data_IF_247175932235
#
_entry.id   IF_247175932235
#
_cell.length_a   1.000
_cell.length_b   1.000
_cell.length_c   1.000
_cell.angle_alpha   90.00
_cell.angle_beta   90.00
_cell.angle_gamma   90.00
#
_symmetry.space_group_name_H-M   'P 1'
#
loop_
_entity.id
_entity.type
_entity.pdbx_description
1 polymer ?
#
# COMPACT_ATOMS: atom_id res chain seq x y z
N UNK A 1 11.75 -74.21 29.12
CA UNK A 1 11.29 -72.49 28.34
C UNK A 1 12.51 -71.99 28.28
N UNK A 2 12.86 -71.14 26.78
CA UNK A 2 14.09 -70.00 26.25
C UNK A 2 13.50 -68.80 26.70
N UNK A 3 14.25 -68.13 27.84
CA UNK A 3 14.02 -66.81 28.45
C UNK A 3 14.84 -65.97 26.93
N UNK A 4 14.14 -65.20 26.38
CA UNK A 4 14.78 -64.33 25.41
C UNK A 4 14.96 -63.35 26.30
N UNK A 5 16.18 -62.75 26.59
CA UNK A 5 17.16 -61.33 26.93
C UNK A 5 16.75 -60.22 25.95
N UNK A 6 15.55 -59.79 25.79
CA UNK A 6 15.70 -58.78 25.06
C UNK A 6 16.68 -57.24 25.73
N UNK A 7 18.14 -57.18 25.13
CA UNK A 7 18.86 -56.81 25.28
C UNK A 7 18.07 -54.87 25.14
N UNK A 8 17.72 -54.12 25.89
CA UNK A 8 17.05 -52.90 25.72
C UNK A 8 18.56 -52.04 25.11
N UNK A 9 18.70 -51.43 24.26
CA UNK A 9 19.78 -50.40 23.79
C UNK A 9 19.40 -49.23 23.67
N UNK A 10 19.66 -48.72 25.06
CA UNK A 10 19.19 -47.40 25.21
C UNK A 10 20.15 -46.48 24.45
N UNK A 11 19.71 -45.37 24.14
CA UNK A 11 20.24 -44.17 23.73
C UNK A 11 21.36 -43.49 25.10
N UNK A 12 22.54 -43.35 24.93
CA UNK A 12 23.68 -42.77 25.84
C UNK A 12 22.83 -40.90 26.01
N UNK A 13 23.41 -40.86 27.10
CA UNK A 13 22.63 -39.11 27.55
C UNK A 13 23.67 -38.38 26.22
N UNK A 14 24.79 -38.59 25.97
CA UNK A 14 25.96 -38.45 25.10
C UNK A 14 25.66 -37.99 24.26
N UNK A 15 25.12 -39.05 23.73
CA UNK A 15 24.76 -39.23 21.64
C UNK A 15 23.53 -38.17 21.85
N UNK A 16 22.42 -38.13 23.12
CA UNK A 16 21.19 -37.19 22.64
C UNK A 16 22.05 -35.99 22.79
N UNK A 17 22.74 -35.24 23.73
CA UNK A 17 23.05 -34.37 24.11
C UNK A 17 24.04 -33.27 22.76
N UNK A 18 24.37 -34.30 21.75
CA UNK A 18 25.30 -33.89 20.77
C UNK A 18 24.45 -33.72 19.57
N UNK A 19 23.52 -34.32 19.57
CA UNK A 19 22.23 -34.30 18.39
C UNK A 19 21.81 -33.02 18.52
N UNK A 20 21.16 -32.30 20.15
CA UNK A 20 21.09 -31.41 20.24
C UNK A 20 21.83 -30.13 20.08
N UNK A 21 22.98 -30.44 20.33
CA UNK A 21 23.86 -29.20 20.19
C UNK A 21 23.93 -29.05 18.49
N UNK A 22 23.97 -29.92 17.64
CA UNK A 22 23.91 -29.47 16.58
C UNK A 22 22.67 -29.12 15.88
N UNK A 23 21.65 -29.43 16.48
CA UNK A 23 20.03 -28.65 16.20
C UNK A 23 19.89 -27.60 16.39
N UNK A 24 20.21 -27.31 17.68
CA UNK A 24 20.65 -25.66 18.07
C UNK A 24 21.67 -24.63 17.54
N UNK A 25 22.47 -24.91 16.87
CA UNK A 25 23.54 -24.75 15.98
C UNK A 25 22.75 -24.02 14.21
N UNK A 26 22.10 -25.20 14.05
CA UNK A 26 21.83 -25.36 12.64
C UNK A 26 20.20 -24.44 12.70
N UNK A 27 19.72 -24.50 13.85
CA UNK A 27 18.30 -23.49 14.22
C UNK A 27 18.98 -21.96 14.09
N UNK A 28 19.90 -21.71 15.04
CA UNK A 28 20.18 -20.44 15.06
C UNK A 28 21.21 -19.91 13.83
N UNK A 29 21.39 -20.53 12.98
CA UNK A 29 21.67 -19.80 11.64
C UNK A 29 20.70 -19.79 10.44
N UNK A 30 19.26 -20.51 10.58
CA UNK A 30 18.59 -20.64 9.59
C UNK A 30 17.40 -19.66 10.00
N UNK A 31 17.58 -19.37 11.55
CA UNK A 31 15.81 -18.45 11.98
C UNK A 31 16.25 -17.15 11.19
N UNK A 32 17.37 -16.38 11.05
CA UNK A 32 17.62 -15.06 10.32
C UNK A 32 17.61 -15.17 9.19
N UNK A 33 17.73 -16.02 8.16
CA UNK A 33 17.48 -16.49 7.17
C UNK A 33 15.86 -16.35 6.82
N UNK A 34 15.03 -17.00 7.51
CA UNK A 34 13.75 -17.54 7.06
C UNK A 34 13.28 -16.45 7.80
N UNK A 35 13.56 -15.32 8.65
CA UNK A 35 12.29 -14.59 8.70
C UNK A 35 12.96 -12.98 8.25
N UNK A 36 13.88 -13.44 7.21
CA UNK A 36 14.14 -12.21 6.07
C UNK A 36 13.43 -12.56 4.58
N UNK A 37 13.49 -13.96 4.68
CA UNK A 37 12.93 -14.36 3.28
C UNK A 37 11.04 -13.86 3.59
N UNK A 38 10.89 -14.20 4.82
CA UNK A 38 8.86 -14.23 5.20
C UNK A 38 9.03 -12.27 4.81
N UNK A 39 9.74 -11.45 5.63
CA UNK A 39 9.52 -9.97 4.93
C UNK A 39 9.43 -9.90 3.62
N UNK A 40 10.63 -10.67 2.55
CA UNK A 40 10.36 -10.38 1.39
C UNK A 40 9.03 -10.48 0.43
N UNK A 41 8.16 -11.94 0.78
CA UNK A 41 7.72 -12.62 -0.16
C UNK A 41 6.45 -11.37 0.99
N UNK A 42 6.38 -11.36 1.94
CA UNK A 42 4.93 -10.13 2.14
C UNK A 42 5.26 -8.80 1.54
N UNK A 43 6.49 -8.04 1.14
CA UNK A 43 6.48 -7.32 0.53
C UNK A 43 6.27 -7.39 -1.26
N UNK A 44 6.97 -8.59 -1.75
CA UNK A 44 6.57 -9.01 -3.30
C UNK A 44 5.03 -9.08 -3.46
N UNK A 45 4.05 -9.92 -2.30
CA UNK A 45 2.66 -9.81 -2.41
C UNK A 45 2.17 -8.37 -2.08
N UNK A 46 2.48 -7.56 -1.19
CA UNK A 46 1.95 -6.21 -1.35
C UNK A 46 1.93 -5.14 -2.76
N UNK A 47 3.73 -5.56 -3.45
CA UNK A 47 3.29 -5.08 -4.60
C UNK A 47 2.78 -5.78 -5.62
N UNK A 48 2.19 -6.61 -5.86
CA UNK A 48 1.66 -7.43 -6.62
C UNK A 48 0.53 -7.14 -6.12
N UNK A 49 -0.27 -6.95 -5.01
CA UNK A 49 -1.87 -6.45 -4.68
C UNK A 49 -1.54 -4.97 -5.48
N UNK A 50 -0.64 -3.98 -5.07
CA UNK A 50 -0.72 -2.52 -5.69
C UNK A 50 -1.16 -2.83 -7.02
N UNK A 51 -0.23 -3.95 -7.52
CA UNK A 51 -0.23 -3.37 -9.25
C UNK A 51 -1.78 -4.04 -9.62
N UNK A 52 -2.41 -5.04 -8.93
CA UNK A 52 -3.52 -5.52 -9.50
C UNK A 52 -4.80 -4.26 -9.19
N UNK A 53 -4.84 -3.91 -7.97
CA UNK A 53 -5.56 -2.48 -8.00
C UNK A 53 -5.46 -1.33 -8.96
N UNK A 54 -3.88 -1.09 -9.32
CA UNK A 54 -3.11 -0.13 -10.20
C UNK A 54 -4.10 -0.87 -11.62
N UNK A 55 -4.80 -1.60 -11.54
CA UNK A 55 -5.34 -2.48 -13.36
C UNK A 55 -6.97 -2.20 -13.25
N UNK A 56 -7.01 -2.94 -12.32
CA UNK A 56 -8.62 -2.42 -11.79
C UNK A 56 -9.26 -0.97 -11.44
N UNK A 57 -8.14 -0.06 -10.81
CA UNK A 57 -8.81 1.28 -11.03
C UNK A 57 -8.87 1.94 -12.34
N UNK A 58 -7.56 2.19 -13.03
CA UNK A 58 -7.21 2.36 -14.43
C UNK A 58 -8.21 1.64 -15.19
N UNK A 59 -9.04 0.73 -15.15
CA UNK A 59 -9.87 -0.05 -16.15
C UNK A 59 -11.52 0.82 -15.63
N UNK A 60 -11.95 0.98 -14.41
CA UNK A 60 -12.50 1.87 -14.13
C UNK A 60 -12.36 3.53 -14.53
N UNK A 61 -11.71 3.96 -14.39
CA UNK A 61 -11.21 5.25 -15.05
C UNK A 61 -10.85 5.85 -16.11
N UNK A 62 -10.89 4.50 -16.95
CA UNK A 62 -10.72 4.80 -18.22
C UNK A 62 -12.51 4.83 -18.85
N UNK A 63 -13.42 4.27 -18.43
CA UNK A 63 -14.96 4.20 -18.39
C UNK A 63 -15.21 5.45 -18.12
N UNK A 64 -15.17 5.92 -16.79
CA UNK A 64 -15.67 6.95 -16.62
C UNK A 64 -15.03 8.63 -17.61
N UNK A 65 -14.20 8.44 -17.71
CA UNK A 65 -12.84 9.58 -18.45
C UNK A 65 -13.64 9.59 -19.91
N UNK A 66 -13.92 8.05 -20.59
CA UNK A 66 -14.81 7.94 -21.49
C UNK A 66 -16.24 8.09 -21.90
N UNK A 67 -16.66 8.92 -20.51
CA UNK A 67 -18.31 8.90 -20.46
C UNK A 67 -18.09 10.29 -20.49
N UNK A 68 -19.65 10.61 -20.91
CA UNK A 68 -19.93 12.15 -20.60
C UNK A 68 -20.46 12.81 -19.79
N UNK A 69 -19.96 12.15 -18.27
CA UNK A 69 -19.99 12.60 -16.99
C UNK A 69 -19.21 13.22 -16.70
N UNK A 70 -19.34 14.67 -16.10
CA UNK A 70 -18.82 15.70 -15.51
C UNK A 70 -17.95 14.98 -14.39
N UNK A 71 -16.74 13.97 -14.16
CA UNK A 71 -16.56 13.97 -12.92
C UNK A 71 -14.96 14.42 -12.52
N UNK A 72 -14.82 15.71 -12.87
CA UNK A 72 -14.37 16.54 -12.64
C UNK A 72 -15.03 18.19 -11.77
N UNK A 73 -15.78 17.26 -10.99
CA UNK A 73 -16.46 18.98 -10.34
C UNK A 73 -15.95 19.34 -9.17
N UNK A 74 -16.13 20.86 -8.93
CA UNK A 74 -15.51 22.16 -8.07
C UNK A 74 -14.20 21.17 -7.33
N UNK A 75 -12.87 21.26 -8.33
CA UNK A 75 -11.80 21.02 -7.82
C UNK A 75 -11.17 19.56 -6.95
N UNK A 76 -11.90 19.38 -6.50
CA UNK A 76 -12.10 17.55 -5.82
C UNK A 76 -13.45 16.85 -6.08
N UNK A 77 -12.71 15.36 -6.35
CA UNK A 77 -13.96 14.58 -6.32
C UNK A 77 -13.81 13.19 -6.23
N UNK A 78 -14.82 12.97 -5.37
CA UNK A 78 -14.30 11.18 -5.41
C UNK A 78 -15.38 10.44 -6.59
N UNK A 79 -14.95 9.62 -6.63
CA UNK A 79 -14.98 8.72 -7.96
C UNK A 79 -15.52 7.35 -7.34
N UNK A 80 -14.88 6.75 -6.42
CA UNK A 80 -15.23 5.50 -5.49
C UNK A 80 -14.75 5.60 -4.21
N UNK A 81 -16.02 4.88 -3.51
CA UNK A 81 -15.23 4.99 -2.32
C UNK A 81 -16.20 4.23 -1.22
N UNK A 82 -16.40 3.69 -0.64
CA UNK A 82 -17.15 2.59 0.50
C UNK A 82 -17.44 3.53 1.75
N UNK A 83 -17.23 4.77 1.48
CA UNK A 83 -17.99 5.78 2.78
C UNK A 83 -19.42 5.67 2.85
N UNK A 84 -20.05 6.44 3.94
CA UNK A 84 -21.36 6.60 3.88
C UNK A 84 -21.33 7.89 3.91
N UNK A 85 -20.06 8.86 4.21
CA UNK A 85 -20.62 10.20 4.67
C UNK A 85 -19.32 11.15 3.45
N UNK A 86 -19.65 11.72 2.37
CA UNK A 86 -18.49 12.49 1.93
C UNK A 86 -16.50 12.68 2.56
N UNK A 87 -15.93 12.63 2.56
CA UNK A 87 -14.88 13.50 3.65
C UNK A 87 -14.81 14.81 2.56
N UNK A 88 -14.68 15.38 4.24
CA UNK A 88 -14.57 17.14 4.09
C UNK A 88 -16.05 17.80 3.29
N UNK A 89 -16.79 17.82 3.18
CA UNK A 89 -17.83 17.90 2.14
C UNK A 89 -18.07 18.10 0.87
N UNK A 90 -16.79 16.95 0.24
CA UNK A 90 -16.38 16.72 -1.13
C UNK A 90 -17.76 15.93 -2.02
N UNK A 91 -17.96 15.91 -3.00
CA UNK A 91 -18.69 15.43 -4.07
C UNK A 91 -19.00 14.18 -4.57
N UNK A 92 -19.31 13.16 -3.96
CA UNK A 92 -19.44 11.67 -5.29
C UNK A 92 -19.63 11.83 -5.98
N UNK A 93 -18.73 11.40 -7.16
CA UNK A 93 -19.56 11.27 -8.40
C UNK A 93 -20.69 10.52 -8.70
N UNK A 94 -22.18 11.08 -9.04
CA UNK A 94 -23.60 10.78 -8.67
C UNK A 94 -23.74 10.48 -7.24
N UNK A 95 -24.30 9.56 -6.85
CA UNK A 95 -24.65 9.06 -5.44
C UNK A 95 -23.58 8.35 -5.06
N UNK A 96 -23.98 8.57 -3.34
CA UNK A 96 -23.14 7.29 -2.48
C UNK A 96 -23.04 6.03 -3.21
N UNK A 97 -24.34 5.57 -3.37
CA UNK A 97 -24.49 4.40 -4.27
C UNK A 97 -23.32 3.90 -5.32
N UNK A 98 -23.46 4.93 -5.88
CA UNK A 98 -22.78 4.88 -7.07
C UNK A 98 -20.99 4.98 -6.42
N UNK A 99 -20.86 5.93 -6.16
CA UNK A 99 -19.49 5.41 -5.55
C UNK A 99 -18.97 4.13 -5.29
N UNK A 100 -20.25 3.71 -3.90
CA UNK A 100 -20.00 2.33 -3.28
C UNK A 100 -19.63 1.06 -4.54
N UNK A 101 -20.73 1.28 -5.39
CA UNK A 101 -20.92 0.24 -6.50
C UNK A 101 -19.06 0.49 -6.85
N UNK A 102 -18.99 1.32 -7.75
CA UNK A 102 -17.31 1.22 -8.53
C UNK A 102 -16.44 0.73 -7.35
N UNK A 103 -16.54 1.06 -6.26
CA UNK A 103 -15.26 0.72 -5.14
C UNK A 103 -15.44 -1.10 -5.11
N UNK A 104 -16.87 -1.60 -4.94
CA UNK A 104 -16.92 -3.07 -4.42
C UNK A 104 -16.67 -3.80 -5.89
N UNK A 105 -16.90 -2.82 -7.02
CA UNK A 105 -16.25 -3.21 -8.26
C UNK A 105 -14.81 -3.54 -8.63
N UNK A 106 -13.93 -2.39 -7.92
CA UNK A 106 -12.84 -2.19 -7.74
C UNK A 106 -11.88 -3.62 -7.16
N UNK A 107 -12.70 -3.37 -6.06
CA UNK A 107 -12.13 -4.75 -4.66
C UNK A 107 -12.28 -5.60 -5.85
N UNK A 108 -13.50 -6.04 -6.27
CA UNK A 108 -13.67 -7.44 -6.81
C UNK A 108 -12.56 -7.59 -7.72
N UNK A 109 -12.11 -6.96 -9.02
CA UNK A 109 -11.56 -6.82 -9.94
C UNK A 109 -10.04 -7.10 -9.56
N UNK A 110 -9.53 -6.17 -8.25
CA UNK A 110 -8.36 -6.26 -7.86
C UNK A 110 -7.58 -7.84 -7.02
N UNK A 111 -8.79 -8.23 -6.54
CA UNK A 111 -9.10 -9.26 -5.54
C UNK A 111 -8.48 -9.14 -4.40
N UNK A 112 -8.51 -8.01 -3.66
CA UNK A 112 -7.64 -7.60 -2.68
C UNK A 112 -8.71 -8.28 -1.22
N UNK A 113 -7.58 -8.30 0.49
CA UNK A 113 -8.30 -9.27 1.43
C UNK A 113 -9.19 -7.81 1.62
N UNK A 114 -9.81 -8.06 2.30
CA UNK A 114 -11.30 -7.86 3.10
C UNK A 114 -10.83 -6.49 4.23
N UNK A 115 -9.12 -6.99 4.63
CA UNK A 115 -8.57 -6.03 5.73
C UNK A 115 -7.71 -4.86 5.24
N UNK A 116 -7.64 -5.05 3.54
CA UNK A 116 -6.91 -3.66 3.08
C UNK A 116 -7.81 -3.16 2.96
N UNK A 117 -7.21 -1.45 2.99
CA UNK A 117 -7.46 -0.64 2.45
C UNK A 117 -6.49 0.17 1.58
N UNK A 118 -7.44 1.59 1.10
CA UNK A 118 -6.46 2.41 -0.10
C UNK A 118 -7.12 3.61 -0.46
N UNK A 119 -5.85 4.14 -1.05
CA UNK A 119 -5.93 5.79 -1.15
C UNK A 119 -5.85 6.00 -2.67
N UNK A 120 -6.22 6.12 -3.68
CA UNK A 120 -5.94 6.53 -5.09
C UNK A 120 -6.23 7.60 -5.07
N UNK A 121 -4.98 8.56 -6.07
CA UNK A 121 -5.44 9.60 -6.44
C UNK A 121 -5.12 9.56 -8.05
N UNK A 122 -6.15 9.90 -8.87
CA UNK A 122 -6.03 9.99 -10.23
C UNK A 122 -5.72 11.72 -10.38
N UNK A 123 -5.15 11.95 -11.63
CA UNK A 123 -4.98 13.14 -12.59
C UNK A 123 -6.39 13.36 -13.57
N UNK A 124 -5.77 14.63 -13.93
CA UNK A 124 -7.09 15.08 -14.89
C UNK A 124 -7.63 14.14 -16.26
N UNK A 125 -6.29 13.58 -16.28
CA UNK A 125 -6.80 12.51 -17.29
C UNK A 125 -7.14 11.30 -17.40
N UNK A 126 -7.00 11.16 -15.90
CA UNK A 126 -8.40 9.77 -15.39
C UNK A 126 -6.82 8.73 -15.63
N UNK A 127 -5.81 9.20 -14.80
CA UNK A 127 -4.50 8.16 -14.72
C UNK A 127 -4.02 8.18 -13.69
N UNK A 128 -3.85 7.28 -12.78
CA UNK A 128 -3.59 7.25 -11.56
C UNK A 128 -2.15 7.98 -11.34
N UNK A 129 -2.34 8.85 -10.29
CA UNK A 129 -1.32 9.54 -10.05
C UNK A 129 -0.33 8.81 -8.80
N UNK A 130 -0.92 8.70 -7.75
CA UNK A 130 -0.70 8.20 -6.73
C UNK A 130 -1.78 6.69 -6.06
N UNK A 131 -0.95 5.60 -5.50
CA UNK A 131 -1.44 4.71 -4.91
C UNK A 131 -1.44 4.84 -3.93
N UNK A 132 -1.59 4.71 -2.45
CA UNK A 132 -1.60 4.16 -1.18
C UNK A 132 -2.22 3.18 -0.95
N UNK A 133 -1.27 1.60 -0.71
CA UNK A 133 -2.19 0.25 -0.48
C UNK A 133 -1.90 0.14 0.76
N UNK A 134 -2.62 -0.42 2.00
CA UNK A 134 -2.68 -0.86 3.60
C UNK A 134 -2.70 -2.12 3.21
N UNK A 135 -2.26 -3.21 3.10
CA UNK A 135 -2.39 -4.39 3.24
C UNK A 135 -3.30 -4.88 4.53
N UNK A 136 -3.11 -4.77 5.41
CA UNK A 136 -3.60 -4.92 6.60
C UNK A 136 -3.02 -6.14 7.21
N UNK A 137 -1.52 -6.32 7.22
CA UNK A 137 -0.81 -6.97 7.37
C UNK A 137 0.37 -6.40 8.00
N UNK A 138 0.91 -4.94 8.12
CA UNK A 138 2.01 -4.10 8.84
C UNK A 138 2.77 -3.90 7.69
N UNK A 139 2.13 -3.85 6.42
CA UNK A 139 2.98 -3.13 5.17
C UNK A 139 1.67 -2.38 4.32
N UNK A 140 2.31 -1.40 3.88
CA UNK A 140 2.04 -0.59 2.82
C UNK A 140 2.53 -0.90 1.27
N UNK A 141 1.83 -0.74 0.56
CA UNK A 141 2.17 -0.49 -1.08
C UNK A 141 2.42 0.55 -1.72
N UNK A 142 3.12 0.93 -2.29
CA UNK A 142 3.05 2.41 -2.74
C UNK A 142 2.83 2.17 -4.68
N UNK A 143 2.49 3.71 -5.47
CA UNK A 143 3.24 4.04 -6.70
C UNK A 143 2.54 5.34 -6.59
N UNK A 144 3.84 5.30 -7.59
CA UNK A 144 4.00 6.79 -7.74
C UNK A 144 4.02 7.48 -9.47
N UNK A 145 3.18 8.23 -10.09
CA UNK A 145 3.17 8.57 -11.39
C UNK A 145 4.83 9.46 -11.76
N UNK A 146 5.89 9.89 -11.15
CA UNK A 146 6.99 10.33 -11.53
C UNK A 146 7.82 9.41 -11.41
N UNK A 147 7.57 8.04 -11.36
CA UNK A 147 9.07 6.91 -10.70
C UNK A 147 8.36 5.85 -11.27
N UNK A 148 6.98 5.65 -11.44
CA UNK A 148 6.40 4.81 -12.21
C UNK A 148 6.83 2.95 -11.56
N UNK A 149 7.13 3.56 -10.05
CA UNK A 149 7.60 1.91 -9.56
C UNK A 149 6.79 1.69 -8.47
N UNK A 150 6.72 0.27 -8.53
CA UNK A 150 5.55 -0.15 -7.25
C UNK A 150 6.96 -0.42 -6.07
N UNK A 151 6.73 0.27 -4.99
CA UNK A 151 7.56 0.12 -3.96
C UNK A 151 6.32 -0.94 -2.04
N UNK A 152 7.01 -1.46 -1.61
CA UNK A 152 6.31 -1.91 -0.19
C UNK A 152 7.28 -1.68 0.89
N UNK A 153 6.61 -1.24 1.81
CA UNK A 153 7.27 -0.74 3.42
C UNK A 153 6.35 -1.18 4.62
N UNK A 154 7.78 -1.55 5.37
CA UNK A 154 6.91 -2.09 6.70
C UNK A 154 6.22 -0.82 7.80
N UNK A 155 5.21 -0.66 8.05
CA UNK A 155 5.02 0.09 8.88
C UNK A 155 5.77 -0.01 10.08
N UNK A 156 5.84 1.18 10.81
CA UNK A 156 6.83 1.56 12.00
C UNK A 156 8.27 1.20 11.97
N UNK A 157 8.86 0.99 10.64
CA UNK A 157 10.48 0.81 10.34
C UNK A 157 10.89 2.48 9.70
N UNK A 158 11.93 2.32 10.61
CA UNK A 158 12.73 3.82 10.95
C UNK A 158 13.24 3.83 9.35
N UNK A 159 13.17 5.05 8.56
CA UNK A 159 13.69 5.53 7.60
C UNK A 159 14.44 6.38 7.99
N UNK A 160 15.73 7.10 6.63
CA UNK A 160 16.46 8.09 6.46
C UNK A 160 15.00 9.82 6.54
N UNK A 161 14.16 9.32 6.33
CA UNK A 161 13.49 10.53 6.31
C UNK A 161 12.03 10.43 7.44
N UNK A 162 12.21 9.43 8.42
CA UNK A 162 11.49 9.46 9.15
C UNK A 162 10.94 7.66 9.52
N UNK A 163 9.62 7.76 10.15
CA UNK A 163 9.45 6.52 10.77
C UNK A 163 7.86 6.09 9.16
N UNK A 164 8.27 5.21 8.54
CA UNK A 164 7.13 4.78 8.12
C UNK A 164 5.92 4.52 8.64
N UNK A 165 4.92 5.65 8.40
CA UNK A 165 3.36 5.90 8.87
C UNK A 165 2.64 5.95 7.99
N UNK A 166 0.94 5.81 7.85
CA UNK A 166 -0.18 6.24 6.58
C UNK A 166 -1.30 6.65 7.70
N UNK A 167 -0.98 7.38 9.11
CA UNK A 167 -2.07 8.03 9.86
C UNK A 167 -2.72 9.53 8.94
N UNK A 168 -2.02 10.17 8.24
CA UNK A 168 -2.48 10.83 7.60
C UNK A 168 -3.14 10.86 6.26
N UNK A 169 -2.89 9.85 5.86
CA UNK A 169 -4.21 9.19 4.71
C UNK A 169 -5.33 8.04 5.42
N UNK A 170 -5.26 7.81 6.31
CA UNK A 170 -6.14 6.65 7.31
C UNK A 170 -7.03 7.15 7.39
N UNK A 171 -7.24 8.15 7.89
CA UNK A 171 -8.53 8.89 8.78
C UNK A 171 -9.46 10.12 7.70
N UNK A 172 -8.94 10.33 7.32
CA UNK A 172 -9.88 10.97 5.87
C UNK A 172 -10.03 10.38 4.87
N UNK A 173 -9.16 9.51 4.68
CA UNK A 173 -8.88 9.32 3.18
C UNK A 173 -8.98 8.21 2.53
N UNK A 174 -8.42 7.15 3.26
CA UNK A 174 -8.67 5.90 3.03
C UNK A 174 -10.12 5.12 2.61
N UNK A 175 -9.90 4.04 1.89
CA UNK A 175 -11.20 3.43 0.81
C UNK A 175 -11.92 4.50 -0.05
N UNK A 176 -11.11 5.48 -0.92
CA UNK A 176 -11.53 6.36 -1.61
C UNK A 176 -10.50 6.14 -3.22
N UNK A 177 -11.25 6.33 -4.47
CA UNK A 177 -10.44 6.96 -5.55
C UNK A 177 -10.95 8.21 -5.81
N UNK A 178 -9.73 9.30 -6.00
CA UNK A 178 -9.89 10.59 -5.72
C UNK A 178 -9.73 11.17 -6.71
N UNK A 179 -9.95 12.34 -7.35
CA UNK A 179 -10.04 13.39 -7.94
C UNK A 179 -9.25 14.53 -7.58
N UNK A 180 -8.43 14.82 -7.47
CA UNK A 180 -7.79 16.33 -7.04
C UNK A 180 -7.13 17.04 -8.12
N UNK A 181 -7.52 18.57 -8.48
CA UNK A 181 -6.75 19.47 -9.32
C UNK A 181 -5.61 19.89 -9.05
N UNK A 182 -5.04 20.06 -7.47
CA UNK A 182 -4.00 19.88 -7.49
C UNK A 182 -2.79 19.15 -8.06
N UNK A 183 -3.40 17.98 -8.18
CA UNK A 183 -2.07 16.94 -8.66
C UNK A 183 -2.14 17.53 -10.25
N UNK A 184 -2.65 18.19 -10.89
CA UNK A 184 -2.97 18.81 -12.28
C UNK A 184 -2.06 20.01 -12.28
N UNK A 185 -1.64 20.37 -11.26
CA UNK A 185 -1.48 22.26 -10.90
C UNK A 185 0.00 22.64 -11.77
N UNK A 186 0.22 23.41 -12.28
CA UNK A 186 0.90 23.97 -13.12
C UNK A 186 2.29 24.31 -12.31
N UNK A 187 3.52 23.36 -12.88
CA UNK A 187 5.21 23.75 -12.02
C UNK A 187 5.56 25.04 -12.75
N UNK A 188 6.65 25.22 -11.70
CA UNK A 188 7.55 26.82 -12.45
C UNK A 188 8.48 26.22 -13.71
N UNK A 189 8.87 27.35 -13.97
CA UNK A 189 9.93 27.09 -15.02
C UNK A 189 11.27 25.98 -14.41
N UNK A 190 11.42 25.85 -13.02
CA UNK A 190 12.18 24.78 -12.84
C UNK A 190 11.30 23.27 -12.02
N UNK A 191 10.39 23.17 -12.34
CA UNK A 191 9.86 22.30 -11.99
C UNK A 191 8.61 22.15 -10.55
N UNK A 192 8.92 23.13 -9.75
CA UNK A 192 8.28 23.25 -8.66
C UNK A 192 6.90 23.77 -8.48
N UNK A 193 5.75 23.65 -7.62
CA UNK A 193 4.71 24.22 -7.45
C UNK A 193 4.58 25.20 -6.78
N UNK A 194 3.71 26.79 -7.43
CA UNK A 194 3.79 27.43 -7.51
C UNK A 194 2.83 27.81 -6.18
N UNK A 195 1.78 26.70 -5.85
CA UNK A 195 0.82 27.15 -5.02
C UNK A 195 1.01 25.63 -3.83
N UNK A 196 1.51 26.04 -2.71
CA UNK A 196 1.92 25.26 -1.24
C UNK A 196 0.45 24.01 -0.93
N UNK A 197 -0.60 24.09 -1.63
CA UNK A 197 -2.12 23.47 -1.30
C UNK A 197 -1.21 22.36 -2.33
N UNK A 198 -1.04 22.75 -3.69
CA UNK A 198 -0.63 21.58 -4.70
C UNK A 198 0.24 20.73 -4.64
N UNK A 199 1.53 21.40 -3.71
CA UNK A 199 2.97 20.29 -3.16
C UNK A 199 2.36 19.99 -2.31
N UNK A 200 1.11 19.65 -1.36
CA UNK A 200 1.05 18.89 -0.46
C UNK A 200 0.18 17.37 -1.14
N UNK A 201 -0.32 17.63 -2.42
CA UNK A 201 -0.72 16.34 -3.06
C UNK A 201 0.44 15.69 -4.53
N UNK A 202 1.41 16.42 -4.63
CA UNK A 202 2.58 15.86 -4.70
C UNK A 202 3.03 14.54 -4.61
N UNK A 203 3.43 14.10 -5.35
CA UNK A 203 4.43 12.36 -5.55
C UNK A 203 5.59 12.60 -4.46
N UNK A 204 5.77 13.68 -4.33
CA UNK A 204 6.91 14.13 -3.08
C UNK A 204 6.71 14.31 -1.89
N UNK A 205 5.81 14.44 -1.87
CA UNK A 205 4.90 15.54 -0.27
C UNK A 205 4.41 14.23 0.20
N UNK A 206 3.79 13.15 -0.51
CA UNK A 206 3.02 12.08 -0.09
C UNK A 206 3.84 10.91 0.17
N UNK A 207 5.06 10.83 -0.70
CA UNK A 207 6.09 10.16 -0.12
C UNK A 207 6.75 10.42 1.42
N UNK A 208 7.04 11.65 1.72
CA UNK A 208 7.19 12.35 2.96
C UNK A 208 6.24 12.53 3.82
N UNK A 209 5.23 12.49 3.82
CA UNK A 209 4.26 12.39 4.71
C UNK A 209 3.96 10.60 5.14
N UNK A 210 4.50 9.67 4.32
CA UNK A 210 4.79 8.25 4.39
C UNK A 210 5.76 8.49 5.47
N UNK A 211 6.58 8.93 5.59
CA UNK A 211 8.37 8.95 5.79
C UNK A 211 9.14 7.91 5.08
N UNK A 212 9.09 8.07 3.81
CA UNK A 212 9.65 7.23 2.97
C UNK A 212 10.25 8.12 1.63
N UNK A 213 10.35 9.41 1.65
CA UNK A 213 10.66 10.11 0.65
C UNK A 213 11.12 11.37 1.96
N UNK A 214 12.15 12.36 0.50
CA UNK A 214 11.98 13.98 1.23
C UNK A 214 11.15 15.17 1.38
N UNK A 215 10.99 15.84 2.72
CA UNK A 215 9.99 16.79 2.36
C UNK A 215 10.99 17.80 2.16
N UNK A 216 10.26 18.64 0.98
CA UNK A 216 11.05 19.74 -0.13
C UNK A 216 10.01 20.24 -0.76
N UNK A 217 9.46 21.56 0.44
CA UNK A 217 8.36 22.06 -0.33
C UNK A 217 8.96 23.19 -1.20
N UNK A 218 7.82 23.92 -1.85
CA UNK A 218 8.54 25.33 -2.57
C UNK A 218 9.16 25.96 -1.92
N UNK A 219 9.48 26.70 -1.89
CA UNK A 219 10.33 28.11 -1.42
C UNK A 219 8.99 29.48 -1.34
N UNK A 220 8.79 29.56 -0.44
CA UNK A 220 7.96 31.01 -0.44
C UNK A 220 8.00 31.98 -0.52
#
# INVERSE_FOLDING_TARGET
>A
MLYSKNKKRGFTLVELIVVLVILAILAALLIPALTGYIDKAKKDQVIAETRMLHEAVQTEMAEIYGSNVAWKQQNLSILASDRSTPIDGWKFLGSQADAKNRYDEIVKLAEIPSSAKFLILVNGQAKIHAIIYNSGRGYIGVYFQDTQQYAAYKLGTATEYGTVDDSTYNAPYYSSVLYNWAVDAPRDENGKYNDPNAYWWSCDAIRAALGIGKWDPPET
#
